data_IF_234372722691
#
_entry.id   IF_234372722691
#
_cell.length_a   1.000
_cell.length_b   1.000
_cell.length_c   1.000
_cell.angle_alpha   90.00
_cell.angle_beta   90.00
_cell.angle_gamma   90.00
#
_symmetry.space_group_name_H-M   'P 1'
#
loop_
_entity.id
_entity.type
_entity.pdbx_description
1 polymer ?
#
# COMPACT_ATOMS: atom_id res chain seq x y z
N UNK A 1 -4.97 4.78 -13.40
CA UNK A 1 -5.71 3.41 -14.50
C UNK A 1 -7.18 4.00 -14.40
N UNK A 2 -7.44 3.63 -15.53
CA UNK A 2 -8.32 4.24 -16.64
C UNK A 2 -9.90 3.56 -15.42
N UNK A 3 -10.84 4.40 -15.97
CA UNK A 3 -12.11 3.79 -15.59
C UNK A 3 -12.41 2.83 -16.31
N UNK A 4 -11.93 2.23 -17.44
CA UNK A 4 -12.14 0.81 -17.96
C UNK A 4 -11.43 -0.24 -17.11
N UNK A 5 -10.04 -0.06 -16.61
CA UNK A 5 -9.76 -1.03 -15.53
C UNK A 5 -10.24 -1.36 -14.34
N UNK A 6 -10.96 -0.41 -14.19
CA UNK A 6 -11.55 -0.36 -12.47
C UNK A 6 -12.82 -1.29 -12.29
N UNK A 7 -13.41 -1.02 -13.57
CA UNK A 7 -14.46 -2.35 -13.60
C UNK A 7 -14.26 -3.24 -13.77
N UNK A 8 -13.14 -4.20 -14.75
CA UNK A 8 -12.41 -4.34 -14.98
C UNK A 8 -12.01 -5.21 -13.44
N UNK A 9 -11.05 -4.44 -12.86
CA UNK A 9 -10.65 -5.24 -11.61
C UNK A 9 -11.75 -5.10 -10.00
N UNK A 10 -12.96 -4.85 -10.60
CA UNK A 10 -14.05 -4.98 -9.98
C UNK A 10 -14.79 -6.22 -9.97
N UNK A 11 -14.97 -6.65 -11.13
CA UNK A 11 -15.51 -7.99 -11.40
C UNK A 11 -14.54 -8.97 -10.91
N UNK A 12 -13.24 -9.07 -11.77
CA UNK A 12 -12.43 -9.65 -11.61
C UNK A 12 -11.87 -10.18 -9.40
N UNK A 13 -12.10 -8.82 -8.96
CA UNK A 13 -12.20 -9.06 -7.36
C UNK A 13 -13.29 -10.08 -6.89
N UNK A 14 -14.34 -10.02 -7.18
CA UNK A 14 -15.75 -10.96 -7.27
C UNK A 14 -15.63 -11.92 -7.75
N UNK A 15 -14.41 -12.72 -8.84
CA UNK A 15 -14.12 -14.03 -9.04
C UNK A 15 -15.20 -13.89 -10.52
N UNK A 16 -15.83 -13.23 -10.84
CA UNK A 16 -16.89 -13.31 -12.09
C UNK A 16 -16.47 -13.40 -13.56
N UNK A 17 -17.38 -13.97 -14.16
CA UNK A 17 -17.39 -13.80 -15.88
C UNK A 17 -18.02 -12.36 -16.04
N UNK A 18 -17.57 -12.31 -17.34
CA UNK A 18 -18.70 -10.69 -17.82
C UNK A 18 -19.60 -10.80 -17.41
N UNK A 19 -20.44 -12.11 -18.20
CA UNK A 19 -22.04 -12.12 -18.31
C UNK A 19 -22.33 -12.30 -16.73
N UNK A 20 -21.87 -12.96 -15.71
CA UNK A 20 -22.43 -13.22 -14.40
C UNK A 20 -22.58 -11.38 -13.77
N UNK A 21 -21.11 -11.21 -14.36
CA UNK A 21 -21.25 -9.66 -13.65
C UNK A 21 -22.45 -9.02 -14.17
N UNK A 22 -22.51 -8.98 -15.47
CA UNK A 22 -23.91 -8.42 -16.41
C UNK A 22 -24.96 -8.61 -16.07
N UNK A 23 -25.49 -9.94 -15.49
CA UNK A 23 -26.09 -10.38 -14.61
C UNK A 23 -26.83 -9.83 -13.37
N UNK A 24 -25.76 -9.90 -11.89
CA UNK A 24 -25.54 -9.36 -11.02
C UNK A 24 -25.65 -8.15 -10.95
N UNK A 25 -25.64 -6.71 -12.37
CA UNK A 25 -25.59 -5.43 -12.55
C UNK A 25 -26.99 -5.08 -13.20
N UNK A 26 -27.54 -6.36 -13.44
CA UNK A 26 -29.14 -6.04 -14.01
C UNK A 26 -28.62 -5.40 -14.90
N UNK A 27 -27.64 -5.38 -16.14
CA UNK A 27 -27.26 -5.47 -17.45
C UNK A 27 -26.86 -5.76 -18.43
N UNK A 28 -27.27 -5.95 -19.37
CA UNK A 28 -26.79 -6.77 -21.18
C UNK A 28 -24.66 -7.36 -20.55
N UNK A 29 -24.58 -8.60 -20.96
CA UNK A 29 -23.50 -8.64 -21.45
C UNK A 29 -22.28 -7.85 -22.26
N UNK A 30 -23.07 -7.57 -22.98
CA UNK A 30 -22.93 -5.99 -24.05
C UNK A 30 -22.72 -4.66 -23.77
N UNK A 31 -23.35 -4.37 -22.25
CA UNK A 31 -23.38 -3.28 -21.29
C UNK A 31 -22.04 -3.26 -20.67
N UNK A 32 -22.29 -4.48 -20.17
CA UNK A 32 -20.96 -4.47 -19.74
C UNK A 32 -19.68 -4.44 -19.59
N UNK A 33 -19.45 -5.32 -21.36
CA UNK A 33 -18.21 -4.86 -21.85
C UNK A 33 -17.78 -3.61 -22.48
N UNK A 34 -18.75 -3.05 -22.83
CA UNK A 34 -18.64 -1.28 -22.94
C UNK A 34 -18.09 -0.83 -21.70
N UNK A 35 -18.43 -1.24 -20.55
CA UNK A 35 -17.82 -0.33 -19.28
C UNK A 35 -16.25 -0.32 -19.27
N UNK A 36 -16.54 -1.70 -19.67
CA UNK A 36 -14.58 -2.65 -19.68
C UNK A 36 -14.09 -1.85 -20.62
N UNK A 37 -14.43 -0.65 -21.37
CA UNK A 37 -13.97 -0.54 -22.38
C UNK A 37 -13.88 0.96 -22.41
N UNK A 38 -14.47 1.69 -21.35
CA UNK A 38 -14.39 2.87 -20.85
C UNK A 38 -15.78 3.71 -21.13
N UNK A 39 -16.70 3.07 -21.47
CA UNK A 39 -17.74 3.85 -21.30
C UNK A 39 -18.34 3.96 -20.11
N UNK A 40 -19.13 5.17 -19.71
CA UNK A 40 -19.87 5.33 -17.99
C UNK A 40 -21.19 4.60 -18.14
N UNK A 41 -21.35 3.63 -17.06
CA UNK A 41 -22.45 3.42 -16.81
C UNK A 41 -23.82 4.69 -16.56
N UNK A 42 -24.75 4.13 -16.53
CA UNK A 42 -25.73 5.21 -15.86
C UNK A 42 -26.13 4.66 -14.42
N UNK A 43 -26.81 5.77 -13.79
CA UNK A 43 -27.12 6.07 -12.46
C UNK A 43 -27.56 4.49 -11.87
N UNK A 44 -28.48 3.86 -12.23
CA UNK A 44 -29.26 2.83 -11.94
C UNK A 44 -28.18 1.60 -11.91
N UNK A 45 -27.59 1.37 -12.99
CA UNK A 45 -26.03 0.21 -12.88
C UNK A 45 -25.31 0.75 -11.70
N UNK A 46 -24.72 1.91 -11.72
CA UNK A 46 -24.03 2.37 -10.33
C UNK A 46 -24.27 2.10 -9.05
N UNK A 47 -26.20 1.98 -8.63
CA UNK A 47 -26.54 1.90 -7.83
C UNK A 47 -26.32 0.78 -7.31
N UNK A 48 -26.87 -0.40 -8.29
CA UNK A 48 -27.01 -1.72 -8.11
C UNK A 48 -25.20 -2.00 -7.68
N UNK A 49 -24.40 -1.56 -8.23
CA UNK A 49 -23.46 -1.94 -7.92
C UNK A 49 -22.81 -1.73 -6.55
N UNK A 50 -23.13 -0.69 -6.25
CA UNK A 50 -23.06 0.06 -4.98
C UNK A 50 -23.91 -1.04 -3.60
N UNK A 51 -24.96 -1.78 -4.16
CA UNK A 51 -25.61 -2.66 -3.35
C UNK A 51 -24.75 -4.23 -3.45
N UNK A 52 -24.25 -4.34 -4.44
CA UNK A 52 -23.35 -5.36 -4.67
C UNK A 52 -21.37 -5.36 -3.17
N UNK A 53 -21.68 -4.28 -3.22
CA UNK A 53 -20.33 -4.00 -2.19
C UNK A 53 -19.45 -3.44 -2.88
N UNK A 54 -19.25 -2.37 -4.19
CA UNK A 54 -18.83 -1.38 -4.91
C UNK A 54 -18.85 -0.31 -4.17
N UNK A 55 -17.12 0.02 -4.39
CA UNK A 55 -17.41 1.03 -3.87
C UNK A 55 -17.59 2.42 -5.24
N UNK A 56 -18.94 3.10 -5.72
CA UNK A 56 -18.82 3.91 -7.01
C UNK A 56 -17.69 4.86 -6.92
N UNK A 57 -17.42 6.06 -5.94
CA UNK A 57 -16.50 6.64 -6.21
C UNK A 57 -15.22 6.58 -6.87
N UNK A 58 -14.76 5.18 -6.25
CA UNK A 58 -13.86 4.35 -6.57
C UNK A 58 -13.84 3.88 -7.85
N UNK A 59 -14.98 3.66 -8.58
CA UNK A 59 -14.92 3.30 -9.85
C UNK A 59 -14.55 4.62 -10.99
N UNK A 60 -15.68 5.70 -10.07
CA UNK A 60 -15.04 6.79 -11.32
C UNK A 60 -14.39 7.26 -11.00
N UNK A 61 -13.43 7.70 -9.75
CA UNK A 61 -12.24 8.33 -9.62
C UNK A 61 -11.05 8.07 -9.37
N UNK A 62 -11.09 6.52 -9.43
CA UNK A 62 -9.92 6.12 -8.70
C UNK A 62 -9.36 6.08 -7.17
N UNK A 63 -10.24 6.87 -6.48
CA UNK A 63 -10.09 7.20 -5.13
C UNK A 63 -10.47 6.49 -3.78
N UNK A 64 -10.18 6.33 -2.91
CA UNK A 64 -10.22 5.22 -2.12
C UNK A 64 -10.14 3.89 -1.92
N UNK A 65 -10.72 3.10 -1.28
CA UNK A 65 -10.94 1.75 -1.40
C UNK A 65 -11.85 1.18 -2.78
N UNK A 66 -11.90 -0.18 -3.10
CA UNK A 66 -12.46 -0.27 -4.23
C UNK A 66 -13.52 -0.91 -3.83
N UNK A 67 -13.94 -1.63 -2.66
CA UNK A 67 -14.96 -2.49 -2.14
C UNK A 67 -15.50 -1.39 -0.95
N UNK A 68 -16.20 -1.16 -0.93
CA UNK A 68 -17.16 -0.86 0.84
C UNK A 68 -16.79 -1.42 1.53
N UNK A 69 -15.77 -0.83 2.75
CA UNK A 69 -15.99 -1.46 3.67
C UNK A 69 -17.15 -1.62 4.24
N UNK A 70 -17.57 -2.18 5.36
CA UNK A 70 -18.60 -2.40 6.09
C UNK A 70 -17.19 -2.09 7.24
N UNK A 71 -17.41 -0.34 7.11
CA UNK A 71 -17.40 0.40 8.55
C UNK A 71 -18.82 0.14 8.93
N UNK A 72 -18.38 -1.05 9.39
CA UNK A 72 -19.99 -1.12 10.80
C UNK A 72 -20.40 0.15 10.99
N UNK A 73 -21.55 0.55 10.95
CA UNK A 73 -22.45 2.17 11.10
C UNK A 73 -22.09 2.19 12.71
N UNK A 74 -21.61 3.28 13.20
CA UNK A 74 -21.15 3.40 14.30
C UNK A 74 -22.32 2.69 15.29
N UNK A 75 -22.54 1.93 16.20
CA UNK A 75 -23.61 1.29 16.53
C UNK A 75 -24.65 2.25 16.78
N UNK A 76 -25.67 1.87 15.88
CA UNK A 76 -26.77 3.14 15.74
C UNK A 76 -27.16 3.25 17.17
N UNK A 77 -27.12 2.25 18.09
CA UNK A 77 -27.80 2.77 19.25
C UNK A 77 -27.05 3.67 20.22
N UNK A 78 -25.70 4.09 19.68
CA UNK A 78 -24.81 5.07 20.29
C UNK A 78 -25.07 6.35 19.69
N UNK A 79 -25.36 6.60 18.42
CA UNK A 79 -25.73 8.13 17.47
C UNK A 79 -26.70 8.40 18.54
N UNK A 80 -26.47 9.65 19.22
CA UNK A 80 -27.95 10.04 20.04
C UNK A 80 -28.52 11.06 19.02
N UNK A 81 -29.84 11.00 19.45
CA UNK A 81 -31.17 11.43 18.71
C UNK A 81 -30.79 12.64 17.67
N UNK A 82 -30.81 12.87 17.23
CA UNK A 82 -31.09 14.56 16.52
C UNK A 82 -31.49 15.72 17.06
N UNK A 83 -32.16 15.54 18.25
CA UNK A 83 -33.12 16.72 18.67
C UNK A 83 -31.87 17.23 19.77
N UNK A 84 -30.98 16.46 20.66
CA UNK A 84 -29.84 16.79 21.42
C UNK A 84 -28.48 16.82 20.77
N UNK A 85 -28.29 18.17 20.03
CA UNK A 85 -27.30 18.67 20.10
C UNK A 85 -25.90 18.78 20.55
N UNK A 86 -26.26 18.72 22.08
CA UNK A 86 -24.83 18.38 22.71
C UNK A 86 -24.18 17.14 22.87
N UNK A 87 -25.49 15.82 22.60
CA UNK A 87 -24.72 14.78 23.15
C UNK A 87 -24.76 14.66 21.56
N UNK A 88 -24.99 14.96 20.58
CA UNK A 88 -24.12 14.88 19.02
C UNK A 88 -22.92 15.82 18.87
N UNK A 89 -22.51 16.98 19.46
CA UNK A 89 -21.64 17.23 19.81
C UNK A 89 -20.48 16.40 20.57
N UNK A 90 -20.73 16.10 21.58
CA UNK A 90 -19.77 15.51 22.44
C UNK A 90 -19.24 14.15 21.50
N UNK A 91 -20.52 13.28 20.97
CA UNK A 91 -19.79 12.09 20.72
C UNK A 91 -18.92 12.51 19.02
N UNK A 92 -19.16 13.49 17.90
CA UNK A 92 -18.85 14.13 17.25
C UNK A 92 -17.03 13.94 18.03
N UNK A 93 -16.97 14.83 19.15
CA UNK A 93 -15.85 15.14 19.43
C UNK A 93 -14.63 13.86 20.12
N UNK A 94 -15.38 13.16 20.43
CA UNK A 94 -15.11 11.53 21.07
C UNK A 94 -14.18 11.48 19.65
N UNK A 95 -15.16 11.00 18.75
CA UNK A 95 -14.81 10.47 17.22
C UNK A 95 -13.64 11.00 16.83
N UNK A 96 -14.05 12.57 16.40
CA UNK A 96 -12.88 13.12 16.46
C UNK A 96 -11.42 12.93 16.96
N UNK A 97 -11.31 13.20 18.05
CA UNK A 97 -9.70 12.32 18.96
C UNK A 97 -9.63 11.01 18.50
N UNK A 98 -10.05 10.27 18.48
CA UNK A 98 -10.12 8.91 18.34
C UNK A 98 -9.27 8.78 16.88
N UNK A 99 -10.45 9.38 16.11
CA UNK A 99 -9.17 9.41 14.17
C UNK A 99 -8.03 10.03 14.57
N UNK A 100 -7.86 11.67 15.35
CA UNK A 100 -6.69 12.38 15.02
C UNK A 100 -5.35 10.90 15.56
N UNK A 101 -6.01 10.33 17.23
CA UNK A 101 -4.62 9.90 17.74
C UNK A 101 -4.53 8.37 16.42
N UNK A 102 -5.53 7.86 15.93
CA UNK A 102 -5.11 6.55 14.59
C UNK A 102 -4.43 7.18 13.62
N UNK A 103 -4.83 8.73 13.24
CA UNK A 103 -4.08 9.22 11.78
C UNK A 103 -2.33 9.26 12.63
N UNK A 104 -2.40 9.98 13.94
CA UNK A 104 -1.00 9.80 14.04
C UNK A 104 -0.27 9.09 14.28
N UNK A 105 -0.27 7.63 14.62
CA UNK A 105 -0.09 6.99 14.27
C UNK A 105 0.23 6.21 13.38
N UNK A 106 -0.59 5.98 12.69
CA UNK A 106 -0.38 5.30 11.13
C UNK A 106 0.45 6.15 10.57
N UNK A 107 0.95 7.48 10.60
CA UNK A 107 1.98 8.58 9.97
C UNK A 107 3.17 8.22 10.51
N UNK A 108 3.11 7.89 11.77
CA UNK A 108 4.32 7.99 12.54
C UNK A 108 5.08 6.41 12.63
N UNK A 109 4.35 5.54 12.43
CA UNK A 109 4.44 3.71 11.57
C UNK A 109 4.95 4.20 9.99
N UNK A 110 4.38 4.69 8.93
CA UNK A 110 4.44 4.97 7.60
C UNK A 110 5.92 5.55 7.35
N UNK A 111 6.58 6.79 8.82
CA UNK A 111 7.80 7.23 8.92
C UNK A 111 8.98 6.75 9.39
N UNK A 112 8.98 6.07 10.05
CA UNK A 112 9.32 5.13 10.64
C UNK A 112 9.75 4.09 9.56
N UNK A 113 8.47 3.31 8.85
CA UNK A 113 9.02 2.33 7.91
C UNK A 113 10.23 3.19 6.28
N UNK A 114 9.79 4.18 6.37
CA UNK A 114 10.89 5.10 5.32
C UNK A 114 11.95 5.60 5.64
N UNK A 115 12.05 5.97 7.13
CA UNK A 115 13.24 6.11 7.66
C UNK A 115 14.45 4.46 7.34
N UNK A 116 13.56 3.38 8.28
CA UNK A 116 14.26 2.20 7.81
C UNK A 116 14.87 1.88 6.32
N UNK A 117 13.88 1.97 5.22
CA UNK A 117 14.22 1.71 3.78
C UNK A 117 15.19 2.52 3.29
N UNK A 118 15.07 4.18 3.86
CA UNK A 118 16.42 4.88 3.83
C UNK A 118 17.94 4.70 3.95
N UNK A 119 17.70 4.21 5.42
CA UNK A 119 18.78 3.38 6.11
C UNK A 119 19.71 2.44 5.72
N UNK A 120 18.47 1.27 5.10
CA UNK A 120 19.21 0.53 4.53
C UNK A 120 19.58 0.74 3.25
N UNK A 121 19.19 1.33 1.98
CA UNK A 121 19.79 2.34 1.06
C UNK A 121 20.99 2.70 1.39
N UNK A 122 21.14 3.58 2.58
CA UNK A 122 22.66 4.62 2.50
C UNK A 122 23.58 3.12 2.75
N UNK A 123 23.21 2.01 3.48
CA UNK A 123 24.33 1.48 3.68
C UNK A 123 24.68 0.52 2.78
N UNK A 124 23.82 0.21 1.70
CA UNK A 124 24.18 -0.48 0.41
C UNK A 124 24.81 0.41 -0.29
N UNK A 125 24.56 1.47 -0.17
CA UNK A 125 25.26 2.42 -1.15
C UNK A 125 26.99 2.12 -1.19
N UNK A 126 27.29 2.24 -0.36
CA UNK A 126 29.13 2.26 0.33
C UNK A 126 29.56 0.81 -0.85
N UNK A 127 29.33 -0.02 -0.58
CA UNK A 127 29.09 -1.88 -1.24
C UNK A 127 29.01 -1.63 -2.84
N UNK A 128 27.98 -0.66 -3.32
CA UNK A 128 27.72 -0.49 -5.02
C UNK A 128 28.84 0.23 -5.26
N UNK A 129 29.08 1.37 -4.51
CA UNK A 129 30.44 2.04 -5.05
C UNK A 129 31.39 0.88 -4.88
N UNK A 130 32.05 0.24 -3.99
CA UNK A 130 33.07 -0.41 -3.93
C UNK A 130 33.34 -1.79 -5.00
N UNK A 131 32.12 -2.19 -5.53
CA UNK A 131 31.36 -3.23 -6.82
C UNK A 131 32.18 -1.95 -7.93
N UNK A 132 31.45 -0.96 -8.29
CA UNK A 132 31.86 -0.46 -9.50
C UNK A 132 33.45 -0.14 -9.27
N UNK A 133 33.92 0.92 -8.16
CA UNK A 133 35.29 0.97 -8.44
C UNK A 133 35.91 -0.47 -8.79
N UNK A 134 35.80 -1.53 -8.28
CA UNK A 134 36.82 -2.78 -8.54
C UNK A 134 36.39 -3.21 -9.67
N UNK A 135 35.04 -2.97 -10.30
CA UNK A 135 34.85 -3.84 -12.03
C UNK A 135 35.59 -2.61 -12.65
N UNK A 136 35.43 -1.06 -12.50
CA UNK A 136 36.96 -0.40 -13.12
C UNK A 136 38.21 -0.83 -12.69
N UNK A 137 38.57 -1.33 -12.05
CA UNK A 137 39.91 -1.51 -11.66
C UNK A 137 39.91 -2.83 -12.37
N UNK A 138 39.45 -3.89 -12.58
CA UNK A 138 39.62 -5.16 -13.58
C UNK A 138 39.49 -4.58 -15.02
N UNK A 139 38.93 -3.95 -15.66
CA UNK A 139 39.22 -2.85 -16.85
C UNK A 139 40.53 -2.35 -17.44
N UNK A 140 41.14 -1.77 -16.52
CA UNK A 140 42.58 -1.29 -16.47
C UNK A 140 43.28 -2.07 -16.65
N UNK A 141 43.65 -3.16 -16.38
CA UNK A 141 44.52 -4.13 -16.29
C UNK A 141 45.65 -4.77 -17.07
N UNK A 142 45.97 -4.86 -17.90
CA UNK A 142 46.60 -5.13 -19.00
C UNK A 142 46.70 -6.71 -19.39
N UNK A 143 46.01 -7.10 -20.03
CA UNK A 143 45.65 -8.80 -19.71
C UNK A 143 46.04 -9.65 -18.98
N UNK A 144 45.70 -9.69 -17.91
CA UNK A 144 45.66 -10.69 -17.25
C UNK A 144 44.05 -11.94 -17.27
N UNK A 145 44.29 -12.90 -17.86
CA UNK A 145 43.38 -14.12 -17.95
C UNK A 145 42.71 -14.44 -16.31
N UNK A 146 42.23 -13.56 -15.82
CA UNK A 146 41.96 -13.98 -14.54
C UNK A 146 40.38 -14.79 -14.57
N UNK A 147 40.42 -15.89 -14.36
CA UNK A 147 39.60 -16.94 -13.61
C UNK A 147 38.34 -16.53 -13.03
N UNK A 148 36.55 -16.61 -13.20
CA UNK A 148 35.60 -16.24 -12.51
C UNK A 148 35.68 -16.18 -10.70
N UNK A 149 36.89 -17.35 -10.33
CA UNK A 149 36.92 -17.45 -9.14
C UNK A 149 38.03 -16.57 -8.07
N UNK A 150 38.88 -16.23 -9.09
CA UNK A 150 39.90 -14.98 -9.05
C UNK A 150 39.35 -13.74 -8.51
N UNK A 151 38.46 -13.39 -9.88
CA UNK A 151 37.71 -12.50 -9.96
C UNK A 151 36.57 -12.11 -8.50
N UNK A 152 36.19 -13.03 -8.02
CA UNK A 152 34.91 -13.53 -6.99
C UNK A 152 35.73 -12.90 -6.33
N UNK A 153 37.25 -13.79 -5.75
CA UNK A 153 38.16 -13.86 -4.36
C UNK A 153 38.06 -12.43 -4.30
N UNK A 154 38.84 -11.91 -5.04
CA UNK A 154 39.44 -10.02 -5.60
C UNK A 154 38.12 -8.65 -4.92
N UNK A 155 36.77 -9.60 -5.55
CA UNK A 155 35.80 -8.67 -5.47
C UNK A 155 35.24 -8.83 -3.62
N UNK A 156 35.21 -10.08 -3.39
CA UNK A 156 35.26 -10.43 -1.89
C UNK A 156 36.69 -9.76 -1.26
N UNK A 157 37.40 -9.72 -1.35
CA UNK A 157 38.79 -9.09 -0.60
C UNK A 157 38.95 -7.83 -0.33
N UNK A 158 38.14 -7.03 -1.41
CA UNK A 158 38.04 -5.53 -1.59
C UNK A 158 36.40 -5.15 -0.41
N UNK A 159 35.92 -5.43 -0.54
CA UNK A 159 34.32 -5.63 0.44
C UNK A 159 34.81 -6.37 1.82
N UNK A 160 35.39 -7.28 2.29
CA UNK A 160 35.77 -7.05 3.43
C UNK A 160 36.50 -6.07 4.03
N UNK A 161 37.56 -5.20 3.30
CA UNK A 161 38.55 -4.09 3.66
C UNK A 161 38.03 -3.18 3.82
N UNK A 162 36.65 -2.92 3.80
CA UNK A 162 35.71 -1.68 4.01
C UNK A 162 34.75 -2.48 5.20
N UNK A 163 35.68 -2.20 6.50
CA UNK A 163 34.90 -2.44 7.71
C UNK A 163 33.61 -1.66 7.80
N UNK A 164 32.41 -2.84 7.73
CA UNK A 164 31.20 -2.51 8.17
C UNK A 164 31.73 -2.56 9.95
N UNK A 165 31.45 -1.67 10.42
CA UNK A 165 30.98 -1.37 11.51
C UNK A 165 30.10 -2.29 12.39
N UNK A 166 30.49 -2.99 13.11
CA UNK A 166 29.23 -4.21 13.85
C UNK A 166 27.93 -3.39 14.41
N UNK A 167 26.65 -3.54 13.96
CA UNK A 167 25.67 -3.19 14.06
C UNK A 167 25.67 -2.89 15.86
N UNK A 168 25.89 -1.91 16.50
CA UNK A 168 25.79 -1.91 17.87
C UNK A 168 24.36 -2.24 18.07
N UNK A 169 24.12 -2.93 18.89
CA UNK A 169 22.99 -3.30 19.46
C UNK A 169 21.87 -2.12 19.95
N UNK A 170 21.13 -2.12 18.83
CA UNK A 170 19.68 -1.28 19.39
C UNK A 170 18.59 -2.24 20.16
N UNK A 171 18.79 -2.15 21.21
CA UNK A 171 17.78 -2.84 22.25
C UNK A 171 15.86 -2.48 21.83
N UNK A 172 15.50 -3.82 21.22
CA UNK A 172 14.34 -3.54 22.03
C UNK A 172 13.61 -2.52 23.26
N UNK A 173 12.82 -1.28 23.32
CA UNK A 173 12.52 -0.95 24.26
C UNK A 173 11.34 -2.47 24.92
N UNK A 174 11.61 -2.82 26.19
CA UNK A 174 10.53 -3.11 26.81
C UNK A 174 9.29 -2.71 26.75
N UNK A 175 8.64 -2.70 26.25
CA UNK A 175 6.90 -2.04 26.27
C UNK A 175 6.09 -2.93 27.29
N UNK A 176 6.80 -2.97 28.52
CA UNK A 176 5.55 -4.24 29.51
C UNK A 176 4.78 -2.64 29.93
N UNK A 177 3.54 -3.15 29.76
CA UNK A 177 2.05 -2.43 30.07
C UNK A 177 2.24 -2.20 31.47
N UNK A 178 2.85 -1.36 32.28
CA UNK A 178 2.40 -1.03 34.08
C UNK A 178 0.60 -0.58 34.07
N UNK A 179 -0.02 -1.30 34.87
CA UNK A 179 -0.99 -1.46 35.29
C UNK A 179 -0.87 -1.69 36.81
N UNK A 180 -1.59 -1.11 37.99
CA UNK A 180 -2.99 -0.53 37.64
C UNK A 180 -2.53 0.80 38.35
#
# INVERSE_FOLDING_TARGET
MTVSNRFRSLREKWCLSQTDMANRAGVTRNSWQRYEKGELPNGETLLRLAELGGNVQWLLTGQGPMLVEAVAPPDAASIPDNGDARAVMSYLQAENARLTVALSQAQGALLAERARRQQGLAEMRPLLAACVTAVDHLKQQPHVQMNAQQTADLIVGMLNQIQLAPSDSLAVPDVTPAAP
#
